data_IF_462109698508
#
_entry.id   IF_462109698508
#
_cell.length_a   1.000
_cell.length_b   1.000
_cell.length_c   1.000
_cell.angle_alpha   90.00
_cell.angle_beta   90.00
_cell.angle_gamma   90.00
#
_symmetry.space_group_name_H-M   'P 1'
#
loop_
_entity.id
_entity.type
_entity.pdbx_description
1 polymer ?
#
# COMPACT_ATOMS: atom_id res chain seq x y z
N UNK A 1 0.22 -25.76 -0.66
CA UNK A 1 0.77 -24.94 -0.19
C UNK A 1 -0.42 -24.94 1.74
N UNK A 2 0.40 -24.68 2.45
CA UNK A 2 -0.04 -25.32 4.24
C UNK A 2 -2.00 -24.22 4.37
N UNK A 3 -2.37 -24.52 4.84
CA UNK A 3 -3.84 -23.87 5.12
C UNK A 3 -3.65 -22.71 6.04
N UNK A 4 -4.50 -21.33 5.86
CA UNK A 4 -3.99 -20.20 6.72
C UNK A 4 -4.57 -20.05 7.94
N UNK A 5 -3.44 -19.98 8.71
CA UNK A 5 -4.14 -20.51 10.08
C UNK A 5 -4.62 -19.20 11.25
N UNK A 6 -5.74 -19.29 11.27
CA UNK A 6 -6.98 -18.73 11.53
C UNK A 6 -6.79 -17.87 13.00
N UNK A 7 -5.92 -16.70 13.37
CA UNK A 7 -6.24 -16.33 14.90
C UNK A 7 -7.87 -16.89 15.93
N UNK A 8 -7.48 -17.17 16.80
CA UNK A 8 -8.84 -18.08 17.60
C UNK A 8 -9.58 -17.39 17.62
N UNK A 9 -8.90 -15.83 18.13
CA UNK A 9 -9.93 -14.60 18.59
C UNK A 9 -10.81 -14.43 17.73
N UNK A 10 -10.79 -14.87 16.06
CA UNK A 10 -11.42 -14.36 15.19
C UNK A 10 -11.75 -15.16 14.09
N UNK A 11 -11.59 -17.01 14.72
CA UNK A 11 -11.94 -18.10 13.60
C UNK A 11 -13.50 -17.97 13.47
N UNK A 12 -13.94 -18.23 14.83
CA UNK A 12 -15.95 -18.32 14.60
C UNK A 12 -16.21 -17.26 15.12
N UNK A 13 -16.02 -16.03 14.62
CA UNK A 13 -16.64 -14.74 14.50
C UNK A 13 -16.99 -14.54 13.40
N UNK A 14 -18.91 -14.86 12.94
CA UNK A 14 -19.54 -14.65 12.15
C UNK A 14 -20.10 -13.08 12.01
N UNK A 15 -19.89 -12.11 13.22
CA UNK A 15 -20.33 -10.63 13.00
C UNK A 15 -18.40 -10.30 12.49
N UNK A 16 -17.65 -11.16 12.60
CA UNK A 16 -16.37 -10.04 11.87
C UNK A 16 -16.38 -9.90 10.11
N UNK A 17 -15.62 -8.63 9.85
CA UNK A 17 -15.59 -8.70 8.47
C UNK A 17 -13.97 -8.51 8.58
N UNK A 18 -13.21 -8.91 7.55
CA UNK A 18 -12.02 -8.98 7.04
C UNK A 18 -11.63 -8.41 5.72
N UNK A 19 -10.73 -7.20 5.99
CA UNK A 19 -10.58 -6.42 5.07
C UNK A 19 -9.17 -6.82 4.49
N UNK A 20 -9.10 -7.22 3.35
CA UNK A 20 -8.15 -7.12 2.42
C UNK A 20 -7.88 -5.64 2.04
N UNK A 21 -6.32 -5.41 2.02
CA UNK A 21 -5.67 -4.12 2.25
C UNK A 21 -5.21 -4.72 0.68
N UNK A 22 -5.38 -4.42 -0.62
CA UNK A 22 -5.09 -4.28 -2.10
C UNK A 22 -4.40 -2.97 -2.51
N UNK A 23 -3.39 -3.60 -2.95
CA UNK A 23 -2.01 -2.16 -3.33
C UNK A 23 -1.75 -2.52 -4.77
N UNK A 24 -2.28 -3.43 -5.33
CA UNK A 24 -2.26 -3.86 -6.58
C UNK A 24 -0.59 -4.42 -6.56
N UNK A 25 0.21 -4.89 -5.67
CA UNK A 25 1.19 -5.31 -5.41
C UNK A 25 0.86 -6.95 -4.99
N UNK A 26 2.08 -8.34 -5.22
CA UNK A 26 2.16 -9.06 -5.61
C UNK A 26 1.64 -9.68 -3.66
N UNK A 27 2.27 -8.80 -3.13
CA UNK A 27 1.83 -9.05 -1.31
C UNK A 27 0.46 -9.31 -0.85
N UNK A 28 0.04 -8.46 -1.70
CA UNK A 28 -1.97 -7.89 -1.28
C UNK A 28 -2.52 -8.70 -2.47
N UNK A 29 -1.65 -9.00 -3.02
CA UNK A 29 -2.64 -9.92 -4.21
C UNK A 29 -2.58 -11.92 -3.72
N UNK A 30 -1.46 -11.59 -2.86
CA UNK A 30 -1.16 -13.26 -2.48
C UNK A 30 -2.40 -13.34 -0.94
N UNK A 31 -2.17 -12.31 -0.15
CA UNK A 31 -2.92 -12.10 0.79
C UNK A 31 -4.41 -11.95 0.19
N UNK A 32 -4.99 -11.66 -0.26
CA UNK A 32 -6.24 -11.80 -1.43
C UNK A 32 -6.61 -12.92 -1.02
N UNK A 33 -5.59 -13.61 -2.27
CA UNK A 33 -5.98 -15.17 -2.26
C UNK A 33 -6.03 -15.84 -1.43
N UNK A 34 -5.20 -15.99 -0.14
CA UNK A 34 -5.14 -16.64 1.02
C UNK A 34 -6.28 -16.21 1.83
N UNK A 35 -6.61 -15.67 2.00
CA UNK A 35 -7.83 -14.79 2.85
C UNK A 35 -9.04 -15.75 1.97
N UNK A 36 -9.07 -15.29 0.39
CA UNK A 36 -10.75 -16.05 0.34
C UNK A 36 -10.73 -17.18 0.11
N UNK A 37 -9.34 -18.37 0.54
CA UNK A 37 -9.38 -19.51 0.24
C UNK A 37 -9.91 -20.59 1.93
N UNK A 38 -9.39 -19.45 2.90
CA UNK A 38 -9.82 -19.66 4.54
C UNK A 38 -11.03 -19.01 5.36
N UNK A 39 -11.70 -17.59 4.51
CA UNK A 39 -12.65 -16.81 5.57
C UNK A 39 -13.39 -16.71 4.49
N UNK A 40 -15.07 -17.16 4.36
CA UNK A 40 -16.65 -17.06 3.81
C UNK A 40 -16.28 -15.70 3.15
N UNK A 41 -16.15 -15.48 1.84
CA UNK A 41 -16.51 -14.70 0.52
C UNK A 41 -17.54 -13.20 1.76
N UNK A 42 -18.43 -13.45 1.80
CA UNK A 42 -19.67 -12.35 2.84
C UNK A 42 -19.07 -11.71 3.15
N UNK A 43 -17.58 -12.14 4.28
CA UNK A 43 -16.98 -11.55 5.26
C UNK A 43 -16.03 -10.80 4.29
N UNK A 44 -15.40 -10.63 3.59
CA UNK A 44 -14.37 -10.09 3.23
C UNK A 44 -14.84 -8.86 2.67
N UNK A 45 -13.72 -7.83 2.99
CA UNK A 45 -14.11 -6.25 1.69
C UNK A 45 -12.54 -6.76 1.22
N UNK A 46 -12.63 -5.49 0.15
CA UNK A 46 -11.62 -5.41 -0.69
C UNK A 46 -11.47 -3.96 -0.36
N UNK A 47 -9.95 -3.00 0.15
CA UNK A 47 -10.14 -1.89 0.35
C UNK A 47 -8.64 -1.21 -0.67
N UNK A 48 -8.66 -0.50 -1.70
CA UNK A 48 -7.43 -0.15 -2.19
C UNK A 48 -7.26 1.40 -2.03
N UNK A 49 -6.19 1.74 -1.34
CA UNK A 49 -5.54 3.19 -0.92
C UNK A 49 -5.54 3.38 -2.45
N UNK A 50 -6.06 5.03 -3.31
CA UNK A 50 -5.66 5.44 -4.59
C UNK A 50 -5.04 6.32 -3.92
N UNK A 51 -3.90 6.86 -4.70
CA UNK A 51 -2.82 7.17 -4.68
C UNK A 51 -2.70 8.46 -5.78
N UNK A 52 -3.75 8.10 -6.71
CA UNK A 52 -3.84 9.07 -8.31
C UNK A 52 -2.31 9.17 -8.82
N UNK A 53 -1.56 10.04 -9.55
CA UNK A 53 -0.35 9.82 -10.23
C UNK A 53 0.64 9.38 -9.82
N UNK A 54 0.92 8.91 -8.42
CA UNK A 54 1.79 8.19 -7.47
C UNK A 54 1.75 6.64 -7.34
N UNK A 55 0.48 6.47 -7.91
CA UNK A 55 0.19 4.76 -8.31
C UNK A 55 1.03 4.46 -9.73
N UNK A 56 0.99 2.88 -9.81
CA UNK A 56 1.87 2.43 -10.80
C UNK A 56 0.37 1.89 -11.48
N UNK A 57 0.60 2.14 -13.27
CA UNK A 57 -0.49 1.89 -13.93
C UNK A 57 -1.26 0.73 -13.90
N UNK A 58 -2.26 0.31 -13.75
CA UNK A 58 -3.32 -1.32 -13.20
C UNK A 58 -3.47 -1.23 -12.24
N UNK A 59 -2.25 -0.91 -11.08
CA UNK A 59 -2.76 -1.57 -9.46
C UNK A 59 -4.03 -1.29 -8.88
N UNK A 60 -4.53 0.04 -9.83
CA UNK A 60 -5.95 -0.36 -9.07
C UNK A 60 -6.65 -1.24 -10.03
N UNK A 61 -6.77 -1.36 -10.83
CA UNK A 61 -7.54 -2.14 -11.87
C UNK A 61 -7.10 -3.59 -11.13
N UNK A 62 -5.94 -3.98 -11.33
CA UNK A 62 -5.79 -5.58 -10.66
C UNK A 62 -6.09 -5.91 -9.73
N UNK A 63 -6.71 -4.89 -8.61
CA UNK A 63 -7.16 -5.06 -7.44
C UNK A 63 -8.22 -5.22 -7.07
N UNK A 64 -9.56 -4.04 -8.25
CA UNK A 64 -10.64 -4.42 -8.79
C UNK A 64 -10.60 -5.71 -9.15
N UNK A 65 -10.25 -6.23 -10.19
CA UNK A 65 -10.28 -7.46 -11.12
C UNK A 65 -10.43 -8.39 -10.02
N UNK A 66 -9.31 -8.59 -9.13
CA UNK A 66 -9.27 -10.06 -8.68
C UNK A 66 -10.59 -10.05 -7.31
N UNK A 67 -10.65 -9.07 -6.82
CA UNK A 67 -11.73 -8.70 -6.42
C UNK A 67 -13.11 -8.90 -6.44
N UNK A 68 -13.56 -8.36 -8.02
CA UNK A 68 -14.58 -8.78 -8.97
C UNK A 68 -14.77 -10.31 -9.51
N UNK A 69 -13.71 -10.86 -9.19
CA UNK A 69 -13.30 -12.54 -9.88
C UNK A 69 -13.79 -13.23 -9.03
N UNK A 70 -13.68 -12.83 -7.96
CA UNK A 70 -14.15 -13.48 -6.58
C UNK A 70 -15.26 -13.29 -6.26
N UNK A 71 -16.03 -12.19 -6.67
CA UNK A 71 -17.28 -11.59 -6.16
C UNK A 71 -17.58 -10.89 -4.50
N UNK A 72 -16.26 -10.32 -4.38
CA UNK A 72 -16.16 -9.43 -3.36
C UNK A 72 -16.10 -7.99 -3.65
N UNK A 73 -17.01 -7.66 -2.45
CA UNK A 73 -17.10 -5.92 -2.52
C UNK A 73 -15.91 -5.37 -2.28
N UNK A 74 -15.76 -3.92 -3.24
CA UNK A 74 -14.58 -3.27 -3.75
C UNK A 74 -14.68 -2.06 -3.24
N UNK A 75 -13.97 -1.72 -2.55
CA UNK A 75 -14.08 0.08 -2.11
C UNK A 75 -12.42 0.72 -2.22
N UNK A 76 -13.07 1.88 -3.10
CA UNK A 76 -11.31 3.19 -3.20
C UNK A 76 -11.38 4.02 -2.06
N UNK A 77 -10.86 3.68 -1.29
CA UNK A 77 -10.10 4.67 -0.42
C UNK A 77 -9.25 5.83 -1.00
N UNK A 78 -9.65 7.45 -1.25
CA UNK A 78 -9.21 8.46 -1.46
C UNK A 78 -8.32 9.68 -0.16
N UNK A 79 -7.82 9.71 -0.61
CA UNK A 79 -6.88 11.31 0.30
C UNK A 79 -7.40 12.19 -0.11
N UNK A 80 -7.93 13.73 0.66
CA UNK A 80 -8.51 14.89 0.08
C UNK A 80 -7.12 15.42 -0.32
N UNK A 81 -6.05 15.21 -0.24
CA UNK A 81 -4.59 15.23 -0.59
C UNK A 81 -4.34 14.34 -1.03
N UNK A 82 -2.87 15.11 -2.45
CA UNK A 82 -2.17 14.04 -3.49
C UNK A 82 -0.87 14.23 -2.28
N UNK A 83 0.35 13.57 -2.78
CA UNK A 83 1.37 13.63 -2.17
C UNK A 83 2.15 15.28 -2.27
N UNK A 84 2.02 15.47 -3.68
CA UNK A 84 2.71 16.90 -4.10
C UNK A 84 1.74 17.80 -3.21
N UNK A 85 0.42 18.44 -2.63
CA UNK A 85 -0.11 19.05 -2.38
C UNK A 85 0.42 18.88 -1.00
N UNK A 86 0.41 17.82 -0.29
CA UNK A 86 1.26 17.63 1.05
C UNK A 86 2.34 18.19 1.34
N UNK A 87 3.40 18.00 0.31
CA UNK A 87 4.66 18.52 0.41
C UNK A 87 4.54 19.85 0.07
N UNK A 88 3.63 20.43 -1.00
CA UNK A 88 3.49 22.31 -0.98
C UNK A 88 2.90 22.64 0.29
N UNK A 89 2.54 22.15 0.68
CA UNK A 89 1.29 22.88 1.81
C UNK A 89 2.11 22.61 3.10
N UNK A 90 3.32 21.58 3.41
CA UNK A 90 4.54 21.90 4.42
C UNK A 90 5.09 22.84 3.93
N UNK A 91 5.64 23.17 2.72
CA UNK A 91 6.65 23.78 2.36
C UNK A 91 6.11 25.58 2.73
N UNK A 92 4.84 25.99 2.66
CA UNK A 92 4.50 26.47 2.67
C UNK A 92 3.64 27.80 3.98
N UNK A 93 3.38 26.47 4.80
CA UNK A 93 3.66 26.42 6.63
C UNK A 93 4.73 26.50 7.24
N UNK A 94 5.67 25.40 6.74
CA UNK A 94 6.86 25.56 7.63
C UNK A 94 8.01 25.31 6.85
N UNK A 95 8.60 26.44 6.10
CA UNK A 95 9.84 26.45 5.19
C UNK A 95 11.00 26.42 5.86
N UNK A 96 11.05 26.56 6.99
CA UNK A 96 12.26 26.18 8.28
C UNK A 96 12.16 24.69 8.53
N UNK A 97 11.40 23.45 7.58
CA UNK A 97 11.57 22.50 8.12
C UNK A 97 11.33 21.35 6.82
N UNK A 98 12.04 20.14 7.07
CA UNK A 98 11.78 19.33 5.55
C UNK A 98 10.37 18.89 5.10
N UNK A 99 10.11 19.30 4.23
CA UNK A 99 8.51 19.58 3.11
C UNK A 99 8.03 17.99 2.76
N UNK A 100 9.38 16.77 2.80
CA UNK A 100 8.99 15.60 2.18
C UNK A 100 8.95 14.69 3.89
N UNK A 101 8.12 13.95 3.37
CA UNK A 101 8.31 12.54 4.47
C UNK A 101 8.77 12.16 4.69
N UNK A 102 9.49 11.93 6.27
CA UNK A 102 10.73 10.76 6.43
C UNK A 102 10.22 9.53 6.70
N UNK A 103 11.18 8.50 6.89
CA UNK A 103 11.06 7.07 6.94
C UNK A 103 10.91 6.93 8.35
N UNK A 104 10.75 7.62 9.56
CA UNK A 104 10.70 7.88 10.43
C UNK A 104 9.48 8.30 10.95
N UNK A 105 8.70 9.39 10.28
CA UNK A 105 7.29 9.73 10.86
C UNK A 105 6.44 9.10 9.63
N UNK A 106 6.95 8.73 8.11
CA UNK A 106 6.20 8.11 7.61
C UNK A 106 4.86 8.76 6.92
N UNK A 107 4.46 10.31 7.01
CA UNK A 107 3.35 11.05 7.26
C UNK A 107 2.43 10.89 6.00
N UNK A 108 3.38 9.96 4.98
CA UNK A 108 2.12 9.93 3.37
C UNK A 108 1.17 8.25 3.73
N UNK A 109 2.01 7.64 4.35
CA UNK A 109 1.17 6.32 5.14
C UNK A 109 0.18 6.66 5.66
N UNK A 110 0.37 7.62 6.79
CA UNK A 110 -0.70 7.89 7.55
C UNK A 110 -1.80 8.75 6.67
N UNK A 111 -1.53 9.50 6.21
CA UNK A 111 -2.47 10.47 5.66
C UNK A 111 -3.02 10.26 4.07
N UNK A 112 -2.51 9.26 3.24
CA UNK A 112 -2.64 9.26 1.86
C UNK A 112 -2.97 7.74 1.93
N UNK A 113 -2.64 6.85 2.79
CA UNK A 113 -3.53 5.61 2.76
C UNK A 113 -4.43 5.27 3.65
N UNK A 114 -3.24 4.89 5.78
CA UNK A 114 -3.79 4.15 6.27
C UNK A 114 -5.34 4.82 7.19
N UNK A 115 -5.09 6.44 6.91
CA UNK A 115 -6.48 7.15 7.40
C UNK A 115 -7.97 6.90 6.55
N UNK A 116 -7.18 7.65 5.30
CA UNK A 116 -8.27 6.73 3.78
C UNK A 116 -8.88 5.40 3.98
N UNK A 117 -8.30 4.35 4.14
CA UNK A 117 -8.64 3.16 4.46
C UNK A 117 -9.22 2.77 5.59
N UNK A 118 -9.12 3.33 6.63
CA UNK A 118 -9.91 3.17 8.07
C UNK A 118 -11.24 3.95 8.17
N UNK A 119 -11.12 5.23 7.64
CA UNK A 119 -12.35 5.65 7.23
C UNK A 119 -13.61 5.02 6.32
N UNK A 120 -12.80 4.53 5.00
CA UNK A 120 -13.93 3.39 4.33
C UNK A 120 -14.28 2.25 5.14
N UNK A 121 -13.52 1.52 5.36
CA UNK A 121 -13.61 0.39 6.89
C UNK A 121 -14.97 0.93 8.13
N UNK A 122 -14.83 1.80 8.57
CA UNK A 122 -15.61 2.40 9.25
C UNK A 122 -16.81 3.12 8.82
N UNK A 123 -17.13 3.05 7.62
CA UNK A 123 -18.40 3.39 6.89
C UNK A 123 -19.05 2.51 6.32
N UNK A 124 -18.24 1.29 5.87
CA UNK A 124 -18.40 0.13 5.13
C UNK A 124 -19.18 -0.80 6.79
N UNK A 125 -18.68 -1.00 8.04
CA UNK A 125 -18.76 -1.62 8.97
C UNK A 125 -19.81 -0.54 9.91
N UNK A 126 -20.85 0.17 9.31
CA UNK A 126 -21.97 1.13 9.86
C UNK A 126 -22.99 0.83 9.14
N UNK A 127 -22.73 -0.16 7.71
CA UNK A 127 -23.98 -0.91 7.21
C UNK A 127 -24.11 -2.09 7.41
N UNK A 128 -23.32 -2.65 7.97
CA UNK A 128 -23.92 -4.10 8.25
C UNK A 128 -23.77 -4.22 9.72
N UNK A 129 -24.34 -5.91 10.42
CA UNK A 129 -24.02 -6.36 12.08
C UNK A 129 -22.62 -6.39 11.82
N UNK A 130 -21.76 -6.07 11.44
CA UNK A 130 -20.29 -6.21 12.10
C UNK A 130 -19.79 -5.55 13.28
N UNK A 131 -19.51 -6.66 14.31
CA UNK A 131 -19.10 -6.50 15.44
C UNK A 131 -17.60 -6.42 15.74
N UNK A 132 -17.01 -7.03 14.59
CA UNK A 132 -15.36 -6.98 14.89
C UNK A 132 -14.87 -6.61 13.42
N UNK A 133 -13.58 -6.27 13.29
CA UNK A 133 -13.14 -5.45 12.18
C UNK A 133 -11.48 -5.96 12.40
N UNK A 134 -10.98 -6.49 11.23
CA UNK A 134 -9.84 -7.65 11.22
C UNK A 134 -8.99 -7.46 9.99
N UNK A 135 -8.34 -5.74 10.14
CA UNK A 135 -7.74 -5.01 8.91
C UNK A 135 -5.97 -5.96 8.61
N UNK A 136 -6.72 -7.06 7.46
CA UNK A 136 -5.38 -8.09 6.59
C UNK A 136 -4.86 -6.83 5.91
N UNK A 137 -3.64 -7.03 6.25
CA UNK A 137 -2.52 -6.35 5.38
C UNK A 137 -1.21 -7.57 5.00
N UNK A 138 -0.56 -7.24 3.87
CA UNK A 138 0.35 -8.20 2.75
C UNK A 138 1.80 -7.72 3.79
N UNK A 139 1.77 -7.47 5.36
CA UNK A 139 3.02 -7.69 5.59
C UNK A 139 3.99 -8.48 5.98
N UNK A 140 5.29 -8.99 5.36
CA UNK A 140 6.06 -9.77 5.52
C UNK A 140 7.53 -9.45 6.47
N UNK A 141 7.28 -10.68 7.11
CA UNK A 141 8.62 -10.94 8.30
C UNK A 141 10.32 -10.24 7.44
N UNK A 142 9.98 -11.09 5.92
CA UNK A 142 11.29 -10.92 5.35
C UNK A 142 11.43 -9.67 4.84
N UNK A 143 10.69 -9.07 4.73
CA UNK A 143 10.69 -7.49 4.50
C UNK A 143 11.95 -6.59 4.35
N UNK A 144 11.78 -7.01 5.83
CA UNK A 144 12.95 -6.00 6.62
C UNK A 144 13.00 -6.48 8.56
N UNK A 145 13.93 -6.40 9.58
CA UNK A 145 14.08 -6.90 10.23
C UNK A 145 13.16 -6.07 11.01
N UNK A 146 12.78 -5.41 10.99
CA UNK A 146 11.71 -4.36 11.52
C UNK A 146 10.45 -5.06 11.67
N UNK A 147 10.03 -5.13 10.47
CA UNK A 147 8.81 -6.24 10.20
C UNK A 147 8.61 -7.63 10.50
N UNK A 148 10.04 -8.64 10.85
CA UNK A 148 10.17 -9.43 11.21
C UNK A 148 9.62 -9.60 12.45
N UNK A 149 9.99 -8.12 13.45
CA UNK A 149 9.98 -8.26 14.81
C UNK A 149 7.78 -8.18 14.83
N UNK A 150 7.32 -7.89 14.23
CA UNK A 150 6.17 -7.14 14.33
C UNK A 150 5.06 -8.72 14.82
N UNK A 151 4.03 -8.48 15.86
CA UNK A 151 3.16 -9.62 15.77
C UNK A 151 2.36 -9.44 14.62
N UNK A 152 1.96 -10.46 13.96
CA UNK A 152 1.61 -10.99 13.10
C UNK A 152 -0.07 -10.52 13.26
N UNK A 153 -0.89 -10.91 14.38
CA UNK A 153 -2.02 -10.25 14.90
C UNK A 153 -1.98 -9.78 15.89
N UNK A 154 -3.10 -8.52 16.08
CA UNK A 154 -2.94 -7.75 17.53
C UNK A 154 -4.38 -6.71 17.46
N UNK A 155 -4.84 -7.00 18.59
CA UNK A 155 -6.19 -5.87 18.74
C UNK A 155 -5.52 -4.49 18.83
N UNK A 156 -5.98 -3.43 18.41
CA UNK A 156 -5.87 -2.54 17.82
C UNK A 156 -7.21 -1.68 18.41
N UNK A 157 -6.40 -1.40 19.74
CA UNK A 157 -7.31 -0.28 21.00
C UNK A 157 -7.69 0.87 20.37
N UNK A 158 -6.69 1.78 19.38
CA UNK A 158 -7.06 3.17 19.01
C UNK A 158 -8.26 3.15 17.75
N UNK A 159 -8.67 1.68 17.32
CA UNK A 159 -9.94 1.66 15.86
C UNK A 159 -11.04 1.12 16.94
N UNK A 160 -10.61 -0.05 17.86
CA UNK A 160 -11.92 -0.51 19.11
C UNK A 160 -13.00 0.64 19.59
N UNK A 161 -14.10 0.50 19.62
CA UNK A 161 -14.64 1.58 19.85
C UNK A 161 -16.21 0.74 20.43
N UNK A 162 -16.39 0.67 21.73
CA UNK A 162 -17.84 0.28 22.39
C UNK A 162 -18.68 -0.44 21.06
N UNK A 163 -19.16 -2.08 21.01
CA UNK A 163 -19.38 -2.83 20.55
C UNK A 163 -18.94 -2.83 19.42
N UNK A 164 -17.80 -2.69 19.44
CA UNK A 164 -17.21 -3.12 17.55
C UNK A 164 -15.59 -3.17 17.87
N UNK A 165 -14.74 -4.59 18.14
CA UNK A 165 -13.61 -4.57 18.30
C UNK A 165 -12.54 -4.55 16.83
N UNK A 166 -11.56 -3.97 17.20
CA UNK A 166 -10.67 -3.46 15.86
C UNK A 166 -9.24 -4.87 16.03
N UNK A 167 -9.05 -5.35 15.27
CA UNK A 167 -7.65 -6.49 14.68
C UNK A 167 -6.96 -5.59 13.75
N UNK A 168 -5.80 -5.70 13.80
CA UNK A 168 -4.27 -5.59 12.85
C UNK A 168 -4.02 -7.18 12.42
N UNK A 169 -4.19 -7.74 11.04
CA UNK A 169 -3.09 -8.96 11.13
C UNK A 169 -2.83 -8.94 9.57
N UNK A 170 -1.85 -9.93 9.51
CA UNK A 170 -0.62 -10.09 8.83
C UNK A 170 -0.78 -11.45 8.15
N UNK A 171 -1.90 -11.86 7.76
CA UNK A 171 -2.12 -13.39 7.20
C UNK A 171 -0.46 -14.08 6.51
N UNK A 172 -0.02 -13.32 5.42
CA UNK A 172 1.46 -14.21 5.25
C UNK A 172 2.53 -13.49 5.60
N UNK A 173 2.25 -13.23 6.95
CA UNK A 173 3.53 -12.45 7.27
C UNK A 173 4.76 -13.41 7.56
N UNK A 174 4.39 -14.88 7.20
CA UNK A 174 5.51 -15.77 7.46
C UNK A 174 6.31 -16.41 5.86
N UNK A 175 5.12 -15.66 5.03
CA UNK A 175 5.41 -16.17 3.42
C UNK A 175 6.85 -15.56 3.05
N UNK A 176 7.62 -16.13 2.65
CA UNK A 176 8.95 -15.66 1.73
C UNK A 176 8.09 -15.35 0.52
N UNK A 177 9.41 -14.47 -0.21
CA UNK A 177 8.98 -13.48 -1.56
C UNK A 177 8.34 -14.80 -2.08
N UNK A 178 9.32 -15.94 -2.44
CA UNK A 178 9.09 -17.34 -3.62
C UNK A 178 7.93 -17.61 -3.51
N UNK A 179 7.45 -17.77 -2.15
CA UNK A 179 5.99 -18.20 -1.78
C UNK A 179 4.96 -17.48 -2.22
N UNK A 180 5.23 -16.32 -2.08
CA UNK A 180 4.07 -15.25 -2.68
C UNK A 180 3.98 -15.17 -4.32
N UNK A 181 4.96 -15.49 -4.90
CA UNK A 181 4.56 -15.56 -6.35
C UNK A 181 4.20 -16.89 -6.01
N UNK A 182 4.63 -17.77 -6.04
CA UNK A 182 4.16 -18.97 -6.07
C UNK A 182 2.53 -19.19 -5.77
N UNK A 183 2.15 -18.79 -4.48
CA UNK A 183 0.75 -18.52 -4.22
C UNK A 183 -0.37 -17.95 -5.66
N UNK A 184 0.39 -16.38 -6.27
CA UNK A 184 -0.26 -16.16 -7.12
C UNK A 184 -0.14 -16.98 -8.38
N UNK A 185 0.71 -17.80 -8.65
CA UNK A 185 0.68 -18.86 -10.30
C UNK A 185 -0.19 -20.28 -9.87
N UNK A 186 -0.06 -20.47 -8.97
CA UNK A 186 -0.61 -21.82 -8.09
C UNK A 186 -2.06 -21.49 -8.16
N UNK A 187 -2.74 -20.15 -7.88
CA UNK A 187 -3.92 -19.84 -8.10
C UNK A 187 -4.25 -19.16 -9.60
N UNK A 188 -3.63 -19.54 -10.50
CA UNK A 188 -3.28 -19.37 -12.15
C UNK A 188 -3.40 -16.87 -12.69
N UNK A 189 -3.08 -16.93 -11.56
CA UNK A 189 -3.23 -15.31 -11.68
C UNK A 189 -1.42 -15.04 -12.04
N UNK A 190 -1.57 -13.57 -12.42
CA UNK A 190 -0.38 -12.70 -12.92
C UNK A 190 -0.42 -11.95 -12.24
N UNK A 191 1.28 -11.87 -11.66
CA UNK A 191 1.42 -10.76 -10.38
C UNK A 191 1.44 -9.20 -12.02
N UNK A 192 1.32 -7.54 -11.20
CA UNK A 192 1.60 -6.75 -11.69
C UNK A 192 2.30 -6.65 -13.12
N UNK A 193 3.11 -6.31 -14.11
CA UNK A 193 3.56 -6.07 -15.03
C UNK A 193 4.84 -5.60 -14.57
N UNK A 194 4.72 -4.33 -13.41
CA UNK A 194 6.23 -4.03 -13.23
C UNK A 194 6.78 -5.18 -12.70
N UNK A 195 6.80 -5.85 -12.18
CA UNK A 195 7.79 -6.96 -11.72
C UNK A 195 8.30 -7.61 -12.68
N UNK A 196 7.77 -7.78 -14.14
CA UNK A 196 8.37 -7.96 -15.24
C UNK A 196 9.30 -7.00 -15.60
N UNK A 197 9.08 -5.66 -15.59
CA UNK A 197 10.06 -4.76 -15.84
C UNK A 197 10.88 -4.93 -14.92
N UNK A 198 11.46 -5.22 -13.87
CA UNK A 198 12.34 -5.47 -13.06
C UNK A 198 12.23 -4.86 -11.63
N UNK A 199 10.74 -4.35 -11.55
CA UNK A 199 10.45 -4.10 -9.98
C UNK A 199 10.73 -4.46 -9.00
N UNK A 200 11.53 -4.42 -7.89
CA UNK A 200 11.46 -5.39 -7.05
C UNK A 200 10.07 -5.22 -5.80
N UNK A 201 9.77 -4.30 -6.12
CA UNK A 201 8.46 -3.64 -4.76
C UNK A 201 7.35 -2.98 -5.62
N UNK A 202 6.18 -3.11 -5.64
CA UNK A 202 4.99 -2.28 -6.38
C UNK A 202 4.37 -1.48 -4.86
N UNK A 203 5.75 -0.32 -4.66
CA UNK A 203 5.10 0.79 -4.12
C UNK A 203 4.36 2.13 -4.72
N UNK A 204 4.25 3.01 -4.04
CA UNK A 204 4.38 4.60 -4.91
C UNK A 204 5.26 4.29 -5.76
N UNK A 205 5.19 5.11 -7.10
CA UNK A 205 6.12 5.15 -8.17
C UNK A 205 7.87 5.83 -7.77
N UNK A 206 7.31 6.83 -7.18
CA UNK A 206 8.79 7.58 -6.44
C UNK A 206 8.33 7.58 -4.76
N UNK A 207 8.55 6.45 -4.33
CA UNK A 207 8.28 5.79 -2.93
C UNK A 207 9.54 6.48 -2.24
N UNK A 208 9.83 7.26 -1.34
CA UNK A 208 10.91 7.74 -0.50
C UNK A 208 11.32 6.70 0.25
N UNK A 209 10.93 5.14 -0.02
CA UNK A 209 11.84 5.00 0.70
C UNK A 209 12.20 3.42 -0.86
N UNK A 210 12.37 3.72 -2.01
CA UNK A 210 12.28 2.91 -3.19
C UNK A 210 13.63 2.48 -2.78
N UNK A 211 13.70 1.68 -3.68
CA UNK A 211 15.46 0.90 -4.10
C UNK A 211 15.83 2.09 -5.92
N UNK A 212 17.02 2.22 -5.73
CA UNK A 212 17.56 3.17 -7.08
C UNK A 212 17.19 2.52 -8.29
N UNK A 213 17.39 1.14 -8.41
CA UNK A 213 16.78 0.33 -9.37
C UNK A 213 15.08 0.87 -9.30
N UNK A 214 13.78 0.98 -8.66
CA UNK A 214 12.60 1.21 -8.79
C UNK A 214 12.63 2.63 -8.92
N UNK A 215 12.99 3.28 -8.37
CA UNK A 215 13.03 5.16 -8.69
C UNK A 215 13.80 5.16 -10.60
N UNK A 216 14.84 4.41 -10.64
CA UNK A 216 15.23 4.17 -12.12
C UNK A 216 13.78 4.15 -13.06
N UNK A 217 13.19 2.96 -12.77
CA UNK A 217 12.26 2.29 -13.81
C UNK A 217 11.02 3.14 -13.27
N UNK A 218 10.89 4.19 -12.45
CA UNK A 218 9.50 5.14 -12.30
C UNK A 218 10.10 6.36 -13.19
N UNK A 219 11.32 6.47 -13.11
CA UNK A 219 11.66 8.03 -14.20
C UNK A 219 11.48 7.09 -15.81
N UNK A 220 12.23 6.32 -15.74
CA UNK A 220 11.59 5.66 -17.35
C UNK A 220 10.05 5.59 -17.99
N UNK A 221 8.80 5.35 -16.86
CA UNK A 221 7.58 5.13 -16.97
C UNK A 221 7.06 6.32 -16.83
N UNK A 222 7.75 7.36 -15.86
CA UNK A 222 6.97 8.72 -15.35
C UNK A 222 7.79 9.76 -15.27
N UNK A 223 8.17 10.16 -16.69
CA UNK A 223 9.21 10.73 -16.56
C UNK A 223 8.74 12.40 -16.33
N UNK A 224 7.29 12.63 -16.28
CA UNK A 224 6.74 14.20 -16.27
C UNK A 224 6.45 14.27 -14.66
N UNK A 225 6.02 13.17 -13.71
CA UNK A 225 6.27 13.01 -12.91
C UNK A 225 7.70 12.78 -11.89
N UNK A 226 9.08 12.81 -12.72
CA UNK A 226 10.14 12.63 -12.37
C UNK A 226 10.48 13.97 -12.03
N UNK A 227 9.94 14.66 -13.51
CA UNK A 227 10.69 16.34 -13.46
C UNK A 227 10.02 16.88 -12.22
N UNK A 228 8.70 16.82 -12.17
CA UNK A 228 7.67 17.91 -11.16
C UNK A 228 8.44 17.75 -9.88
N UNK A 229 8.70 16.40 -9.56
CA UNK A 229 9.51 16.30 -8.24
C UNK A 229 10.87 16.09 -8.21
N UNK A 230 11.98 16.44 -8.95
CA UNK A 230 13.15 17.17 -8.98
C UNK A 230 12.55 18.55 -8.84
N UNK A 231 12.32 19.03 -9.93
CA UNK A 231 11.56 20.99 -9.52
C UNK A 231 10.91 21.28 -8.22
N UNK A 232 10.24 20.67 -7.33
CA UNK A 232 9.75 20.14 -6.25
C UNK A 232 11.08 19.85 -4.79
N UNK A 233 11.68 19.17 -5.38
CA UNK A 233 13.41 19.38 -4.29
C UNK A 233 14.12 20.55 -4.66
N UNK A 234 14.34 20.86 -5.56
CA UNK A 234 15.28 22.23 -5.83
C UNK A 234 14.41 23.27 -5.77
N UNK A 235 13.20 23.51 -5.55
CA UNK A 235 12.37 24.94 -5.03
C UNK A 235 11.95 24.74 -3.12
N UNK A 236 12.22 23.44 -2.89
CA UNK A 236 12.17 23.23 -1.34
C UNK A 236 13.20 22.97 -0.63
N UNK A 237 14.30 22.76 -1.22
CA UNK A 237 15.66 22.75 -1.14
C UNK A 237 15.86 21.46 -0.05
N UNK A 238 14.81 20.71 -0.10
CA UNK A 238 14.88 19.03 0.53
C UNK A 238 14.84 17.90 -0.28
N UNK A 239 15.68 16.90 -0.41
CA UNK A 239 15.36 15.77 -0.52
C UNK A 239 14.18 15.00 -0.59
N UNK A 240 13.55 14.15 -1.38
CA UNK A 240 12.54 13.63 -1.40
C UNK A 240 13.16 12.12 -0.71
N UNK A 241 14.22 11.35 -1.29
CA UNK A 241 14.78 10.07 -0.65
C UNK A 241 14.79 9.93 0.92
N UNK A 242 14.89 9.17 1.57
CA UNK A 242 15.18 8.86 2.69
C UNK A 242 16.97 9.17 2.85
N UNK A 243 17.69 8.47 1.53
CA UNK A 243 19.27 9.16 1.74
C UNK A 243 19.72 9.89 1.95
N UNK A 244 19.12 10.99 2.16
CA UNK A 244 19.30 12.85 2.12
C UNK A 244 19.29 13.08 0.21
N UNK A 245 19.44 12.19 -1.04
CA UNK A 245 20.53 12.56 -2.12
C UNK A 245 18.97 13.10 -2.77
N UNK A 246 19.01 14.26 -3.58
CA UNK A 246 18.33 14.24 -4.56
C UNK A 246 17.70 13.43 -5.40
N UNK A 247 16.66 13.16 -6.34
CA UNK A 247 16.16 12.13 -7.00
C UNK A 247 17.30 12.39 -8.42
N UNK A 248 17.76 13.48 -8.78
CA UNK A 248 18.85 13.79 -9.74
C UNK A 248 20.31 12.90 -9.74
N UNK A 249 20.54 12.90 -8.26
CA UNK A 249 21.53 12.62 -8.12
C UNK A 249 21.43 10.95 -7.97
N UNK A 250 20.33 10.33 -7.65
CA UNK A 250 20.32 8.88 -7.44
C UNK A 250 19.94 8.07 -8.61
N UNK A 251 19.33 8.90 -9.33
CA UNK A 251 19.23 7.86 -10.77
C UNK A 251 19.20 8.30 -12.27
N UNK A 252 20.06 9.85 -12.43
CA UNK A 252 20.56 10.74 -13.33
C UNK A 252 19.48 11.70 -13.86
N UNK A 253 19.71 12.82 -14.76
CA UNK A 253 18.77 13.46 -15.19
C UNK A 253 18.89 13.37 -16.44
N UNK A 254 17.69 13.42 -17.12
CA UNK A 254 17.18 13.18 -18.36
C UNK A 254 17.97 14.63 -19.56
N UNK A 255 19.18 14.47 -19.96
CA UNK A 255 19.31 15.54 -21.11
C UNK A 255 18.39 14.97 -22.48
N UNK A 256 17.60 15.34 -22.34
CA UNK A 256 15.75 15.22 -23.60
C UNK A 256 15.77 16.63 -23.59
N UNK A 257 16.00 17.09 -24.67
CA UNK A 257 14.93 18.48 -24.93
C UNK A 257 13.40 18.17 -24.43
N UNK A 258 13.04 18.68 -23.81
CA UNK A 258 11.41 19.00 -23.73
C UNK A 258 11.49 21.02 -24.10
N UNK A 259 11.66 20.59 -25.60
CA UNK A 259 11.18 22.23 -25.56
C UNK A 259 9.86 21.95 -26.47
N UNK A 260 9.31 22.18 -26.42
CA UNK A 260 7.48 22.55 -26.98
C UNK A 260 7.03 21.33 -27.03
N UNK A 261 5.71 21.11 -25.99
CA UNK A 261 4.21 20.53 -27.03
C UNK A 261 3.18 21.11 -25.88
#
# INVERSE_FOLDING_TARGET
MRPLAIPAEIANRRDAIFVANHSGGKDSQALLIRLAEAVPHRQILVVHASLGDFEWPGALELARDQAQDLGLPFVVARARKTFLDMVEHRFATRPDAPSFPSAAQRQCTSDLKRGPIEREIRRFARTGSWRAVVNCTGIRAEESPRRARLESFKMNARNSIAGRDWFDWAPIHHLSTEEVFATIRDAGQTPHPAYAAGNQRLSCIFCIMASRNDLAHGRQAHPRLFARLVELERRTGYAMHMSRKPLAQLVGTFHGDYAHA
#
